data_IF_654164550674
#
_entry.id   IF_654164550674
#
_cell.length_a   1.000
_cell.length_b   1.000
_cell.length_c   1.000
_cell.angle_alpha   90.00
_cell.angle_beta   90.00
_cell.angle_gamma   90.00
#
_symmetry.space_group_name_H-M   'P 1'
#
loop_
_entity.id
_entity.type
_entity.pdbx_description
1 polymer ?
#
# COMPACT_ATOMS: atom_id res chain seq x y z
N UNK A 1 11.95 27.99 -16.92
CA UNK A 1 10.77 27.26 -16.99
C UNK A 1 9.61 27.36 -16.39
N UNK A 2 8.45 27.35 -17.09
CA UNK A 2 7.15 27.86 -16.58
C UNK A 2 6.69 26.75 -15.87
N UNK A 3 5.72 27.43 -14.88
CA UNK A 3 5.00 26.64 -14.06
C UNK A 3 3.65 26.96 -14.42
N UNK A 4 3.04 25.74 -14.79
CA UNK A 4 1.79 25.51 -14.92
C UNK A 4 0.95 26.13 -13.50
N UNK A 5 -0.28 27.22 -13.79
CA UNK A 5 -0.63 27.12 -12.68
C UNK A 5 -2.46 26.41 -12.61
N UNK A 6 -2.41 25.26 -12.12
CA UNK A 6 -4.26 24.82 -11.95
C UNK A 6 -5.04 25.87 -11.00
N UNK A 7 -5.87 25.94 -11.74
CA UNK A 7 -6.60 26.78 -11.30
C UNK A 7 -8.16 26.09 -11.13
N UNK A 8 -8.53 26.11 -9.76
CA UNK A 8 -9.57 25.40 -9.67
C UNK A 8 -11.30 26.44 -9.39
N UNK A 9 -12.15 26.06 -10.15
CA UNK A 9 -13.20 26.75 -10.25
C UNK A 9 -14.52 26.18 -9.39
N UNK A 10 -14.55 26.99 -8.08
CA UNK A 10 -15.78 26.07 -7.37
C UNK A 10 -16.84 27.24 -7.91
N UNK A 11 -18.36 26.53 -7.93
CA UNK A 11 -19.41 27.22 -8.29
C UNK A 11 -20.07 28.76 -8.04
N UNK A 12 -19.32 28.59 -6.94
CA UNK A 12 -19.63 30.09 -6.60
C UNK A 12 -18.59 31.30 -6.56
N UNK A 13 -17.60 31.19 -8.12
CA UNK A 13 -17.23 32.35 -8.85
C UNK A 13 -15.85 32.60 -7.55
N UNK A 14 -15.29 32.03 -6.06
CA UNK A 14 -14.50 32.48 -5.78
C UNK A 14 -13.11 31.31 -6.51
N UNK A 15 -12.16 31.93 -6.69
CA UNK A 15 -10.89 31.13 -6.99
C UNK A 15 -10.15 31.47 -5.52
N UNK A 16 -9.98 30.30 -4.88
CA UNK A 16 -8.75 30.62 -3.91
C UNK A 16 -7.53 29.68 -4.04
N UNK A 17 -6.20 30.43 -4.61
CA UNK A 17 -5.28 29.86 -4.77
C UNK A 17 -4.59 28.80 -4.01
N UNK A 18 -4.66 27.53 -4.25
CA UNK A 18 -4.35 26.44 -3.53
C UNK A 18 -2.87 26.22 -3.99
N UNK A 19 -1.82 27.03 -3.16
CA UNK A 19 -0.41 26.79 -3.44
C UNK A 19 0.16 25.45 -2.72
N UNK A 20 0.27 24.58 -2.91
CA UNK A 20 0.87 23.45 -2.27
C UNK A 20 2.25 24.20 -2.71
N UNK A 21 3.01 24.68 -2.55
CA UNK A 21 4.49 25.01 -2.25
C UNK A 21 4.62 23.58 -1.16
N UNK A 22 5.35 22.98 -1.68
CA UNK A 22 6.05 21.77 -0.58
C UNK A 22 7.27 22.66 0.02
N UNK A 23 7.29 23.66 0.73
CA UNK A 23 8.71 23.55 1.34
C UNK A 23 8.83 22.71 2.11
N UNK A 24 10.13 22.20 2.23
CA UNK A 24 10.53 21.09 3.30
C UNK A 24 10.35 21.82 4.49
N UNK A 25 9.14 21.52 4.96
CA UNK A 25 8.55 21.94 6.51
C UNK A 25 9.61 21.60 7.67
N UNK A 26 10.71 22.23 7.49
CA UNK A 26 11.56 21.96 8.81
C UNK A 26 10.73 22.62 10.04
N UNK A 27 9.29 22.81 10.30
CA UNK A 27 8.81 23.24 11.48
C UNK A 27 8.81 22.39 12.12
N UNK A 28 9.47 22.21 13.53
CA UNK A 28 9.85 21.46 14.54
C UNK A 28 8.60 21.31 15.29
N UNK A 29 7.90 20.56 14.38
CA UNK A 29 6.70 19.22 14.39
C UNK A 29 6.87 18.89 16.50
N UNK A 30 5.98 19.72 17.19
CA UNK A 30 6.17 18.54 18.59
C UNK A 30 5.65 17.52 18.45
N UNK A 31 6.62 16.71 18.29
CA UNK A 31 6.02 15.04 17.89
C UNK A 31 4.97 14.57 18.27
N UNK A 32 3.96 14.46 17.69
CA UNK A 32 2.82 13.48 17.82
C UNK A 32 3.31 11.96 18.21
N UNK A 33 3.40 11.21 18.88
CA UNK A 33 3.91 9.94 19.13
C UNK A 33 2.15 9.67 18.91
N UNK A 34 2.56 8.70 17.73
CA UNK A 34 1.71 7.44 17.53
C UNK A 34 2.10 6.53 18.45
N UNK A 35 0.22 6.42 18.70
CA UNK A 35 0.22 5.32 19.78
C UNK A 35 0.16 3.74 18.88
N UNK A 36 0.84 2.82 18.33
CA UNK A 36 0.70 1.84 17.77
C UNK A 36 0.12 0.17 18.76
N UNK A 37 -0.18 0.52 19.68
CA UNK A 37 -1.01 -0.13 20.44
C UNK A 37 -2.59 0.40 20.33
N UNK A 38 -3.46 0.99 19.86
CA UNK A 38 -4.53 1.49 19.28
C UNK A 38 -4.34 1.14 18.12
N UNK A 39 -6.13 0.82 17.50
CA UNK A 39 -6.47 0.91 16.72
C UNK A 39 -6.87 2.32 15.68
N UNK A 40 -6.60 2.13 14.39
CA UNK A 40 -6.12 1.42 13.58
C UNK A 40 -5.04 1.15 12.96
N UNK A 41 -3.96 1.83 14.29
CA UNK A 41 -2.26 1.58 13.96
C UNK A 41 -1.45 0.20 14.07
N UNK A 42 -2.44 -0.30 15.21
CA UNK A 42 -2.15 -1.75 15.92
C UNK A 42 -3.58 -2.44 16.75
N UNK A 43 -3.06 -3.62 17.39
CA UNK A 43 -3.77 -4.07 18.37
C UNK A 43 -3.75 -3.65 19.44
N UNK A 44 -4.99 -3.29 20.00
CA UNK A 44 -5.01 -2.78 20.93
C UNK A 44 -4.11 -3.74 22.55
N UNK A 45 -3.16 -3.76 23.29
CA UNK A 45 -2.53 -5.12 24.42
C UNK A 45 -3.07 -4.27 25.84
N UNK A 46 -4.52 -3.40 25.68
CA UNK A 46 -4.76 -3.17 27.12
C UNK A 46 -5.88 -3.86 27.92
N UNK A 47 -6.33 -5.04 27.18
CA UNK A 47 -7.48 -6.19 27.56
C UNK A 47 -6.73 -7.07 27.28
N UNK A 48 -7.50 -8.23 28.18
CA UNK A 48 -6.54 -10.03 28.26
C UNK A 48 -6.95 -10.28 26.82
N UNK A 49 -5.63 -9.99 26.16
CA UNK A 49 -5.61 -11.05 24.78
C UNK A 49 -5.59 -12.29 24.85
N UNK A 50 -5.29 -12.76 25.63
CA UNK A 50 -5.54 -14.24 26.09
C UNK A 50 -3.93 -15.25 26.02
N UNK A 51 -4.07 -16.17 25.24
CA UNK A 51 -2.47 -16.74 24.96
C UNK A 51 -2.21 -16.13 23.73
N UNK A 52 -2.81 -14.98 22.70
CA UNK A 52 -1.99 -14.59 21.47
C UNK A 52 -1.81 -13.16 22.04
N UNK A 53 -1.53 -12.87 22.92
CA UNK A 53 -1.05 -11.67 23.87
C UNK A 53 0.66 -11.44 23.05
N UNK A 54 1.44 -12.72 23.28
CA UNK A 54 2.76 -12.30 22.63
C UNK A 54 2.95 -11.95 21.04
N UNK A 55 2.04 -12.73 20.41
CA UNK A 55 1.84 -12.67 18.83
C UNK A 55 1.14 -11.47 18.67
N UNK A 56 0.63 -10.95 19.44
CA UNK A 56 0.40 -9.62 19.33
C UNK A 56 1.08 -8.41 19.15
N UNK A 57 1.81 -8.87 20.33
CA UNK A 57 2.92 -7.53 21.01
C UNK A 57 4.18 -7.62 19.72
N UNK A 58 4.53 -8.67 19.00
CA UNK A 58 5.29 -9.08 17.80
C UNK A 58 4.92 -8.66 16.49
N UNK A 59 3.65 -7.89 16.13
CA UNK A 59 2.54 -7.90 15.35
C UNK A 59 2.69 -5.76 15.56
N UNK A 60 2.49 -5.54 16.82
CA UNK A 60 2.72 -4.15 16.95
C UNK A 60 4.65 -3.76 16.60
N UNK A 61 4.90 -4.06 16.88
CA UNK A 61 6.33 -3.79 16.62
C UNK A 61 6.57 -3.80 15.12
N UNK A 62 6.43 -4.44 14.02
CA UNK A 62 6.17 -4.64 12.65
C UNK A 62 5.67 -3.31 12.32
N UNK A 63 4.55 -3.09 12.88
CA UNK A 63 3.69 -2.05 12.52
C UNK A 63 4.46 -0.43 12.22
N UNK A 64 4.90 -0.63 13.67
CA UNK A 64 5.67 0.37 14.14
C UNK A 64 6.94 0.67 13.45
N UNK A 65 7.51 -0.41 12.60
CA UNK A 65 8.65 -0.22 12.08
C UNK A 65 8.50 0.11 10.85
N UNK A 66 7.28 -0.63 10.46
CA UNK A 66 6.75 0.12 8.84
C UNK A 66 6.44 0.72 8.40
N UNK A 67 5.88 2.00 9.76
CA UNK A 67 5.15 3.15 9.71
C UNK A 67 6.18 4.20 9.65
N UNK A 68 7.40 3.68 10.22
CA UNK A 68 8.46 4.64 10.31
C UNK A 68 9.27 4.70 8.96
N UNK A 69 9.96 3.36 8.32
CA UNK A 69 10.69 3.05 7.08
C UNK A 69 9.55 3.45 6.16
N UNK A 70 8.03 3.50 6.19
CA UNK A 70 7.35 4.53 5.18
C UNK A 70 7.92 5.61 5.01
N UNK A 71 7.63 6.63 6.03
CA UNK A 71 8.22 7.87 6.37
C UNK A 71 9.35 8.34 5.85
N UNK A 72 10.07 7.80 6.46
CA UNK A 72 11.69 7.70 5.90
C UNK A 72 11.98 7.42 3.96
N UNK A 73 11.53 6.48 3.96
CA UNK A 73 11.70 6.22 2.43
C UNK A 73 10.52 7.08 1.21
N UNK A 74 9.82 7.82 1.81
CA UNK A 74 9.03 8.49 1.25
C UNK A 74 7.95 7.94 0.40
N UNK A 75 7.38 6.63 1.20
CA UNK A 75 6.23 5.82 0.46
C UNK A 75 5.04 6.38 1.47
N UNK A 76 3.89 7.13 0.72
CA UNK A 76 3.14 7.85 0.80
C UNK A 76 1.75 7.09 0.22
N UNK A 77 0.82 6.55 0.30
CA UNK A 77 -0.45 6.11 0.34
C UNK A 77 -0.47 5.19 -1.20
N UNK A 78 0.48 4.10 -0.43
CA UNK A 78 0.75 2.75 -0.65
C UNK A 78 0.10 1.90 -0.18
N UNK A 79 -1.06 1.93 0.09
CA UNK A 79 -1.66 0.71 0.97
C UNK A 79 -1.44 -0.88 0.55
N UNK A 80 -1.81 -1.21 -1.06
CA UNK A 80 -1.57 -2.16 -1.40
C UNK A 80 0.03 -2.72 -0.87
N UNK A 81 1.07 -2.60 -1.07
CA UNK A 81 2.57 -2.72 -1.14
C UNK A 81 2.56 -3.00 0.33
N UNK A 82 2.24 -1.88 0.82
CA UNK A 82 2.48 -1.91 2.80
C UNK A 82 1.60 -3.41 3.10
N UNK A 83 0.59 -3.37 2.97
CA UNK A 83 0.13 -5.02 2.79
C UNK A 83 0.08 -5.76 2.84
N UNK A 84 1.13 -5.67 1.36
CA UNK A 84 1.81 -6.79 0.68
C UNK A 84 3.17 -7.36 1.93
N UNK A 85 3.75 -6.01 1.95
CA UNK A 85 5.41 -6.19 2.87
C UNK A 85 4.63 -6.52 4.34
N UNK A 86 3.38 -6.32 5.04
CA UNK A 86 3.68 -6.51 6.24
C UNK A 86 2.85 -8.02 6.15
N UNK A 87 2.03 -8.23 5.46
CA UNK A 87 1.75 -10.36 5.57
C UNK A 87 3.02 -11.05 5.25
N UNK A 88 4.17 -10.25 4.08
CA UNK A 88 5.26 -11.19 4.67
C UNK A 88 5.92 -11.30 5.40
N UNK A 89 5.90 -10.17 6.45
CA UNK A 89 6.85 -9.99 7.52
C UNK A 89 6.32 -10.88 8.83
N UNK A 90 5.00 -10.66 8.96
CA UNK A 90 3.76 -11.23 9.96
C UNK A 90 3.53 -12.81 9.62
N UNK A 91 3.51 -13.44 8.82
CA UNK A 91 3.49 -14.78 8.26
C UNK A 91 4.38 -15.67 9.49
N UNK A 92 5.67 -15.64 9.18
CA UNK A 92 6.50 -16.55 9.67
C UNK A 92 6.86 -16.00 11.44
N UNK A 93 6.20 -15.03 11.85
CA UNK A 93 6.04 -15.00 13.30
C UNK A 93 4.61 -15.68 13.65
N UNK A 94 3.98 -16.51 13.21
CA UNK A 94 2.58 -16.96 13.37
C UNK A 94 1.26 -16.71 12.95
N UNK A 95 1.38 -15.47 11.58
CA UNK A 95 -0.18 -15.50 10.98
C UNK A 95 -0.48 -16.14 9.83
N UNK A 96 0.30 -17.30 10.10
CA UNK A 96 -0.15 -18.14 8.63
C UNK A 96 -1.15 -18.42 8.28
N UNK A 97 -2.25 -18.60 9.18
CA UNK A 97 -3.75 -18.65 9.09
C UNK A 97 -4.39 -17.35 8.63
N UNK A 98 -5.31 -17.82 7.18
CA UNK A 98 -6.11 -16.80 7.02
C UNK A 98 -7.45 -17.00 8.17
N UNK A 99 -7.36 -17.44 8.80
CA UNK A 99 -8.26 -16.67 10.47
C UNK A 99 -7.64 -15.68 11.35
N UNK A 100 -6.48 -15.88 11.26
CA UNK A 100 -5.60 -14.31 11.83
C UNK A 100 -5.34 -13.62 11.40
N UNK A 101 -5.01 -13.77 10.05
CA UNK A 101 -4.66 -12.19 9.09
C UNK A 101 -5.26 -12.36 8.03
N UNK A 102 -6.40 -11.22 7.49
CA UNK A 102 -6.61 -11.32 6.63
C UNK A 102 -6.09 -9.62 5.57
N UNK A 103 -5.82 -10.06 4.68
CA UNK A 103 -6.67 -8.75 4.17
C UNK A 103 -7.49 -8.25 3.29
N UNK A 104 -7.98 -7.16 3.68
CA UNK A 104 -9.49 -6.52 3.40
C UNK A 104 -9.04 -5.76 2.56
N UNK A 105 -10.28 -5.27 1.81
CA UNK A 105 -10.33 -4.02 0.80
C UNK A 105 -11.55 -3.85 0.92
N UNK A 106 -12.04 -2.19 0.17
CA UNK A 106 -13.01 -1.94 0.42
C UNK A 106 -13.04 -0.17 0.81
N UNK A 107 -13.40 0.36 1.29
CA UNK A 107 -14.23 1.95 1.46
C UNK A 107 -13.78 2.15 2.77
N UNK A 108 -12.50 3.21 2.38
CA UNK A 108 -12.68 4.09 4.13
C UNK A 108 -13.68 5.40 4.04
N UNK A 109 -14.90 5.14 4.95
CA UNK A 109 -15.80 6.28 5.02
C UNK A 109 -15.22 7.42 6.04
N UNK A 110 -15.29 8.67 5.08
CA UNK A 110 -14.84 9.70 5.88
C UNK A 110 -16.09 10.74 6.81
N UNK A 111 -15.70 11.42 7.31
CA UNK A 111 -16.73 12.76 7.97
C UNK A 111 -17.50 13.21 7.01
N UNK A 112 -16.55 13.79 5.41
CA UNK A 112 -17.34 14.54 4.82
C UNK A 112 -18.02 13.94 3.45
N UNK A 113 -18.18 12.48 3.80
CA UNK A 113 -18.41 11.04 2.86
C UNK A 113 -17.85 11.17 1.49
N UNK A 114 -16.24 11.36 1.74
CA UNK A 114 -15.63 11.01 0.67
C UNK A 114 -15.62 8.93 1.21
N UNK A 115 -15.98 8.21 -0.15
CA UNK A 115 -15.25 7.04 0.27
C UNK A 115 -14.49 7.04 -0.91
N UNK A 116 -12.98 6.45 0.33
CA UNK A 116 -11.47 6.21 -0.22
C UNK A 116 -11.35 4.60 -0.59
N UNK A 117 -11.51 3.84 -1.41
CA UNK A 117 -10.96 2.60 -2.14
C UNK A 117 -9.63 2.33 -1.20
N UNK A 118 -9.57 1.39 -0.40
CA UNK A 118 -8.19 1.37 0.30
C UNK A 118 -8.06 -0.32 0.66
N UNK A 119 -6.79 -0.76 1.28
CA UNK A 119 -6.50 -1.71 1.80
C UNK A 119 -5.97 -1.71 3.32
N UNK A 120 -6.30 -2.66 3.81
CA UNK A 120 -5.82 -3.04 5.54
C UNK A 120 -6.01 -4.37 5.73
N UNK A 121 -5.22 -4.35 7.21
CA UNK A 121 -5.23 -5.78 7.70
C UNK A 121 -6.42 -5.90 8.37
N UNK A 122 -7.20 -7.11 8.28
CA UNK A 122 -7.82 -7.72 9.48
C UNK A 122 -7.41 -9.00 10.52
N UNK A 123 -7.33 -8.29 11.45
CA UNK A 123 -5.92 -9.30 12.43
C UNK A 123 -7.00 -9.23 14.17
N UNK A 124 -7.24 -11.08 13.62
CA UNK A 124 -8.31 -10.96 14.82
C UNK A 124 -9.72 -10.17 15.04
N UNK A 125 -9.94 -9.69 13.90
CA UNK A 125 -11.31 -8.43 14.49
C UNK A 125 -10.67 -7.48 14.68
N UNK A 126 -9.12 -7.20 14.68
CA UNK A 126 -8.87 -5.53 14.44
C UNK A 126 -8.38 -5.33 12.98
N UNK A 127 -9.37 -4.00 12.65
CA UNK A 127 -8.45 -3.53 11.73
C UNK A 127 -7.25 -2.37 12.21
N UNK A 128 -6.24 -2.95 11.27
CA UNK A 128 -5.00 -2.44 10.87
C UNK A 128 -4.88 -1.35 10.04
N UNK A 129 -4.64 -0.29 9.71
CA UNK A 129 -3.91 0.29 8.42
C UNK A 129 -2.95 1.02 8.97
N UNK A 130 -1.82 0.45 8.50
CA UNK A 130 -0.56 0.68 8.39
C UNK A 130 0.15 1.85 7.51
N UNK A 131 -0.45 2.19 6.46
CA UNK A 131 -0.83 3.10 5.43
C UNK A 131 -0.15 4.55 5.64
N UNK A 132 0.79 5.00 5.60
CA UNK A 132 1.88 6.45 5.83
C UNK A 132 1.09 7.50 4.63
N UNK A 133 0.33 8.54 5.06
CA UNK A 133 0.31 9.31 4.34
C UNK A 133 0.83 11.07 4.23
N UNK A 134 1.45 11.45 3.48
CA UNK A 134 2.48 12.65 3.57
C UNK A 134 1.73 13.79 3.88
N UNK A 135 1.31 14.04 4.98
CA UNK A 135 0.07 15.08 5.45
C UNK A 135 0.58 15.65 6.97
N UNK A 136 -0.01 16.51 7.41
CA UNK A 136 0.58 16.86 8.82
C UNK A 136 -0.03 16.03 9.64
N UNK A 137 1.12 15.02 10.65
CA UNK A 137 0.87 13.83 11.75
C UNK A 137 -0.62 14.41 12.12
N UNK A 138 -0.81 15.03 12.88
CA UNK A 138 -1.94 15.45 14.02
C UNK A 138 -3.89 15.48 12.86
N UNK A 139 -3.35 15.72 11.69
CA UNK A 139 -4.61 15.75 10.81
C UNK A 139 -4.55 13.91 10.08
N UNK A 140 -3.30 13.36 9.77
CA UNK A 140 -3.48 11.78 10.04
C UNK A 140 -3.92 11.34 10.72
N UNK A 141 -3.73 11.20 12.02
CA UNK A 141 -4.16 10.57 12.64
C UNK A 141 -5.35 11.02 13.26
N UNK A 142 -5.83 11.75 13.50
CA UNK A 142 -7.73 12.28 13.33
C UNK A 142 -8.17 11.71 12.24
N UNK A 143 -7.72 11.77 10.55
CA UNK A 143 -7.90 10.96 9.93
C UNK A 143 -8.35 9.15 9.93
N UNK A 144 -7.41 8.85 10.37
CA UNK A 144 -7.30 7.52 10.29
C UNK A 144 -8.32 6.57 11.98
N UNK A 145 -8.40 7.84 12.85
CA UNK A 145 -9.48 7.32 13.86
C UNK A 145 -10.39 7.15 13.95
N UNK A 146 -10.78 8.17 12.63
CA UNK A 146 -12.07 8.95 12.65
C UNK A 146 -12.76 7.88 11.31
N UNK A 147 -12.10 6.92 10.39
CA UNK A 147 -12.19 6.44 9.68
C UNK A 147 -13.20 4.85 9.83
N UNK A 148 -13.90 4.92 9.07
CA UNK A 148 -15.27 3.82 9.07
C UNK A 148 -14.58 2.77 8.11
N UNK A 149 -14.06 1.31 8.27
CA UNK A 149 -13.16 0.69 7.34
C UNK A 149 -14.67 -0.46 6.83
N UNK A 150 -15.16 -0.44 5.63
CA UNK A 150 -16.02 -1.17 5.53
C UNK A 150 -15.51 -2.07 4.02
N UNK A 151 -15.56 -3.58 4.55
CA UNK A 151 -14.95 -4.24 3.50
C UNK A 151 -16.08 -4.61 2.16
N UNK A 152 -15.46 -4.79 1.31
CA UNK A 152 -16.35 -4.98 0.00
C UNK A 152 -16.76 -6.49 0.51
N UNK A 153 -18.23 -6.94 0.78
CA UNK A 153 -18.48 -8.49 1.37
C UNK A 153 -19.31 -8.72 -0.21
N UNK A 154 -19.63 -7.71 -1.19
CA UNK A 154 -19.91 -8.70 -2.40
C UNK A 154 -19.43 -7.94 -3.35
N UNK A 155 -19.53 -8.48 -4.74
CA UNK A 155 -19.23 -7.53 -6.27
C UNK A 155 -20.48 -6.68 -6.39
N UNK A 156 -20.41 -5.73 -5.63
CA UNK A 156 -21.60 -4.61 -5.49
C UNK A 156 -20.71 -3.76 -7.06
N UNK A 157 -21.90 -2.88 -7.85
CA UNK A 157 -21.20 -2.34 -8.84
C UNK A 157 -20.39 -1.43 -8.34
N UNK A 158 -18.79 -1.49 -8.40
CA UNK A 158 -17.37 -1.05 -8.21
C UNK A 158 -17.12 -0.18 -9.40
N UNK A 159 -17.99 -0.33 -10.70
CA UNK A 159 -17.44 0.73 -11.73
C UNK A 159 -17.72 2.34 -10.99
N UNK A 160 -18.57 2.41 -10.41
CA UNK A 160 -18.51 3.85 -9.71
C UNK A 160 -17.96 4.40 -8.39
N UNK A 161 -17.29 3.43 -8.01
CA UNK A 161 -15.90 3.80 -6.75
C UNK A 161 -15.00 4.38 -7.58
N UNK A 162 -15.59 6.27 -7.36
CA UNK A 162 -14.71 7.05 -7.84
C UNK A 162 -13.10 6.77 -7.30
N UNK A 163 -12.30 6.82 -8.27
CA UNK A 163 -10.35 6.74 -7.67
C UNK A 163 -9.88 8.29 -7.42
N UNK A 164 -10.30 9.30 -6.91
CA UNK A 164 -10.15 10.73 -7.02
C UNK A 164 -10.48 11.58 -7.83
N UNK A 165 -11.78 11.87 -6.59
CA UNK A 165 -12.42 13.37 -7.45
C UNK A 165 -11.08 14.28 -7.41
N UNK A 166 -11.98 15.50 -7.83
CA UNK A 166 -10.66 16.75 -8.39
C UNK A 166 -10.19 17.34 -7.32
N UNK A 167 -10.47 17.33 -6.01
CA UNK A 167 -10.27 17.65 -4.62
C UNK A 167 -9.29 16.48 -3.99
N UNK A 168 -9.23 15.65 -4.28
CA UNK A 168 -8.18 14.58 -4.02
C UNK A 168 -7.21 14.40 -4.96
N UNK A 169 -7.13 14.57 -5.84
CA UNK A 169 -5.84 14.82 -7.29
C UNK A 169 -5.46 16.34 -6.93
N UNK A 170 -5.86 17.01 -6.26
CA UNK A 170 -5.38 18.15 -6.04
C UNK A 170 -4.50 18.29 -4.49
N UNK A 171 -5.10 17.49 -4.11
CA UNK A 171 -4.29 17.28 -2.98
C UNK A 171 -3.24 15.92 -3.22
N UNK A 172 -2.93 15.62 -4.52
CA UNK A 172 -1.58 15.23 -4.81
C UNK A 172 -1.95 13.20 -4.92
N UNK A 173 -2.94 13.00 -4.35
CA UNK A 173 -3.49 11.81 -4.00
C UNK A 173 -3.76 10.94 -5.09
N UNK A 174 -2.69 10.19 -5.60
CA UNK A 174 -2.95 8.88 -7.14
C UNK A 174 -4.07 8.42 -6.85
N UNK A 175 -4.37 8.39 -7.93
CA UNK A 175 -5.81 7.46 -8.35
C UNK A 175 -5.62 5.81 -7.95
N UNK A 176 -6.30 5.49 -7.20
CA UNK A 176 -6.70 4.38 -6.90
C UNK A 176 -7.06 3.32 -7.78
N UNK A 177 -6.67 2.09 -8.25
CA UNK A 177 -7.56 1.29 -8.87
C UNK A 177 -8.04 -0.07 -8.36
N UNK A 178 -9.12 -0.27 -8.35
CA UNK A 178 -9.40 -1.06 -7.39
C UNK A 178 -9.14 -2.97 -8.46
N UNK A 179 -8.91 -3.05 -9.68
CA UNK A 179 -8.69 -4.37 -10.21
C UNK A 179 -7.25 -4.32 -9.94
N UNK A 180 -6.40 -3.19 -9.66
CA UNK A 180 -4.84 -3.12 -8.95
C UNK A 180 -5.69 -3.75 -7.66
N UNK A 181 -5.77 -3.00 -6.61
CA UNK A 181 -6.02 -3.98 -5.38
C UNK A 181 -6.09 -5.37 -5.44
N UNK A 182 -7.22 -5.93 -6.23
CA UNK A 182 -7.47 -7.28 -6.16
C UNK A 182 -5.92 -7.46 -6.61
N UNK A 183 -5.61 -7.74 -7.60
CA UNK A 183 -4.72 -7.72 -8.42
C UNK A 183 -3.55 -8.12 -7.45
N UNK A 184 -3.22 -7.20 -6.62
CA UNK A 184 -2.18 -6.92 -5.73
C UNK A 184 -2.26 -7.87 -5.21
N UNK A 185 -3.29 -8.02 -3.95
CA UNK A 185 -3.91 -8.78 -2.74
C UNK A 185 -3.89 -9.89 -3.26
N UNK A 186 -4.31 -10.64 -4.28
CA UNK A 186 -4.48 -12.19 -4.46
C UNK A 186 -2.93 -13.03 -4.26
N UNK A 187 -2.77 -14.20 -3.57
CA UNK A 187 -1.02 -14.46 -2.89
C UNK A 187 -0.40 -14.35 -4.04
N UNK A 188 -1.23 -15.43 -5.16
CA UNK A 188 -0.39 -15.73 -6.51
C UNK A 188 0.56 -14.77 -7.55
N UNK A 189 -0.11 -13.49 -6.82
CA UNK A 189 0.64 -12.19 -7.47
C UNK A 189 1.30 -11.30 -6.37
N UNK A 190 1.40 -11.61 -5.19
CA UNK A 190 2.35 -11.12 -3.97
C UNK A 190 4.09 -11.00 -4.87
N UNK A 191 4.22 -12.01 -5.26
CA UNK A 191 5.46 -11.92 -5.72
C UNK A 191 5.94 -10.59 -7.09
N UNK A 192 4.61 -11.04 -7.84
CA UNK A 192 4.73 -10.29 -9.20
C UNK A 192 4.96 -8.63 -8.49
N UNK A 193 4.26 -8.43 -7.89
CA UNK A 193 3.40 -6.73 -7.65
C UNK A 193 5.12 -6.47 -6.83
N UNK A 194 5.51 -7.05 -5.95
CA UNK A 194 6.77 -7.07 -4.98
C UNK A 194 7.96 -6.09 -6.13
N UNK A 195 8.14 -7.69 -7.46
CA UNK A 195 9.36 -7.49 -8.02
C UNK A 195 8.88 -6.05 -8.80
N UNK A 196 7.31 -6.06 -8.96
CA UNK A 196 7.06 -4.71 -9.84
C UNK A 196 7.93 -3.25 -9.27
N UNK A 197 7.33 -3.47 -8.12
CA UNK A 197 7.57 -2.21 -6.90
C UNK A 197 9.29 -2.21 -6.86
N UNK A 198 10.14 -3.20 -7.47
CA UNK A 198 11.58 -2.83 -6.80
C UNK A 198 12.04 -2.07 -8.40
N UNK A 199 11.06 -1.59 -8.88
CA UNK A 199 11.85 -0.69 -10.08
C UNK A 199 11.47 0.58 -9.42
N UNK A 200 10.96 0.96 -8.51
CA UNK A 200 10.71 2.30 -7.52
C UNK A 200 11.69 2.65 -6.37
N UNK A 201 12.56 3.45 -6.53
CA UNK A 201 13.91 3.35 -5.78
C UNK A 201 13.01 3.28 -3.77
N UNK A 202 12.46 4.09 -3.82
CA UNK A 202 11.36 4.09 -2.54
C UNK A 202 11.09 3.31 -1.65
N UNK A 203 10.09 2.37 -3.01
CA UNK A 203 10.07 0.88 -2.27
C UNK A 203 10.77 -0.27 -2.25
N UNK A 204 11.76 -0.46 -2.90
CA UNK A 204 12.81 -1.24 -2.73
C UNK A 204 13.29 -1.09 -1.46
N UNK A 205 14.06 0.44 -0.81
CA UNK A 205 14.58 0.70 0.37
C UNK A 205 13.64 0.25 1.58
N UNK A 206 12.38 0.96 1.11
CA UNK A 206 11.27 0.09 2.20
C UNK A 206 10.81 -1.21 2.31
N UNK A 207 11.52 -2.21 1.45
CA UNK A 207 11.36 -3.46 1.57
C UNK A 207 12.75 -3.90 2.31
N UNK A 208 13.30 -3.52 1.61
CA UNK A 208 14.92 -3.90 2.49
C UNK A 208 15.12 -3.48 4.09
N UNK A 209 14.51 -2.16 4.11
CA UNK A 209 14.83 -2.14 5.55
C UNK A 209 13.75 -3.29 6.26
N UNK A 210 12.39 -3.11 6.12
CA UNK A 210 11.45 -4.09 6.73
C UNK A 210 12.34 -5.33 6.57
N UNK A 211 12.86 -6.15 5.94
CA UNK A 211 13.76 -7.34 5.74
C UNK A 211 14.63 -7.42 6.51
N UNK A 212 15.48 -6.33 6.72
CA UNK A 212 16.62 -5.81 7.72
C UNK A 212 16.04 -6.02 9.05
N UNK A 213 14.88 -4.81 9.06
CA UNK A 213 14.22 -5.09 10.74
C UNK A 213 13.53 -6.36 11.28
N UNK A 214 13.42 -7.53 10.41
CA UNK A 214 12.67 -8.86 10.42
C UNK A 214 13.81 -9.83 10.98
N UNK A 215 14.93 -9.75 10.44
CA UNK A 215 16.09 -10.30 10.48
C UNK A 215 16.87 -10.21 12.04
N UNK A 216 17.09 -8.91 12.35
CA UNK A 216 17.97 -7.98 13.31
C UNK A 216 16.57 -7.91 14.69
N UNK A 217 15.64 -8.11 14.33
CA UNK A 217 14.71 -7.76 15.56
C UNK A 217 13.92 -9.34 16.16
N UNK A 218 14.21 -10.32 14.98
CA UNK A 218 12.79 -11.57 15.02
C UNK A 218 13.97 -12.43 14.76
N UNK A 219 15.31 -12.75 14.30
CA UNK A 219 15.74 -13.51 13.65
C UNK A 219 15.45 -14.01 12.42
N UNK A 220 14.53 -13.53 12.00
CA UNK A 220 13.74 -14.02 10.79
C UNK A 220 13.99 -13.55 9.29
N UNK A 221 14.48 -14.52 8.39
CA UNK A 221 14.95 -14.56 7.30
C UNK A 221 13.76 -14.20 6.18
N UNK A 222 13.27 -13.29 5.52
CA UNK A 222 12.53 -13.64 4.59
C UNK A 222 13.14 -13.72 3.37
N UNK A 223 12.58 -14.65 2.45
CA UNK A 223 12.83 -15.09 1.52
C UNK A 223 12.79 -13.74 0.52
N UNK A 224 13.63 -13.62 -0.33
CA UNK A 224 14.22 -13.14 -1.62
C UNK A 224 12.90 -12.57 -2.84
N UNK A 225 12.49 -12.14 -3.37
CA UNK A 225 11.60 -11.81 -4.32
C UNK A 225 12.58 -12.47 -5.35
N UNK A 226 11.66 -13.50 -6.05
CA UNK A 226 12.38 -14.47 -6.63
C UNK A 226 12.06 -13.73 -8.02
N UNK A 227 12.76 -13.75 -9.22
CA UNK A 227 12.68 -13.63 -10.88
C UNK A 227 12.29 -14.92 -11.23
N UNK A 228 11.42 -15.23 -10.84
CA UNK A 228 10.85 -16.75 -11.61
C UNK A 228 10.63 -16.97 -13.38
N UNK A 229 11.58 -17.64 -13.86
CA UNK A 229 11.39 -17.90 -15.34
C UNK A 229 9.94 -17.84 -15.65
N UNK A 230 8.96 -17.42 -15.24
CA UNK A 230 8.10 -18.01 -15.62
C UNK A 230 6.87 -17.22 -16.56
N UNK A 231 6.32 -17.56 -17.32
CA UNK A 231 5.08 -16.28 -18.20
C UNK A 231 4.38 -15.50 -17.24
N UNK A 232 4.19 -14.31 -16.90
CA UNK A 232 3.06 -13.81 -15.94
C UNK A 232 2.02 -14.25 -16.56
N UNK A 233 1.10 -14.25 -18.12
CA UNK A 233 0.21 -14.54 -18.63
C UNK A 233 -0.23 -16.41 -18.56
N UNK A 234 0.28 -17.04 -18.39
CA UNK A 234 -0.09 -18.28 -18.69
C UNK A 234 0.66 -19.37 -17.96
N UNK A 235 1.38 -18.23 -16.81
CA UNK A 235 2.29 -18.98 -15.69
C UNK A 235 3.21 -20.21 -15.92
N UNK A 236 3.18 -20.67 -17.42
CA UNK A 236 4.17 -22.04 -18.45
C UNK A 236 5.94 -20.94 -18.08
N UNK A 237 6.50 -22.45 -17.30
CA UNK A 237 8.01 -21.81 -17.37
C UNK A 237 8.45 -21.90 -18.83
N UNK A 238 9.91 -21.31 -18.91
CA UNK A 238 10.62 -20.90 -19.85
C UNK A 238 11.64 -20.59 -20.08
N UNK A 239 12.72 -20.82 -20.86
CA UNK A 239 14.66 -20.43 -20.35
C UNK A 239 14.09 -19.01 -22.05
N UNK A 240 13.59 -18.99 -22.62
CA UNK A 240 13.29 -17.93 -23.55
C UNK A 240 12.22 -17.17 -23.74
N UNK A 241 12.01 -16.43 -22.56
CA UNK A 241 10.95 -15.90 -21.99
C UNK A 241 11.76 -14.43 -22.33
N UNK A 242 10.22 -13.72 -22.97
CA UNK A 242 10.50 -12.05 -23.20
C UNK A 242 10.09 -11.29 -22.20
N UNK A 243 10.95 -10.20 -22.14
CA UNK A 243 10.60 -9.52 -20.88
C UNK A 243 9.83 -7.94 -21.35
N UNK A 244 8.83 -7.95 -20.71
CA UNK A 244 8.21 -6.52 -20.97
C UNK A 244 9.12 -5.37 -21.37
N UNK A 245 8.97 -4.47 -22.70
CA UNK A 245 9.64 -3.50 -23.04
C UNK A 245 9.99 -2.39 -22.33
N UNK A 246 8.81 -2.22 -20.94
CA UNK A 246 8.92 -1.25 -20.34
C UNK A 246 9.26 -1.32 -19.12
N UNK A 247 8.96 -2.14 -18.14
CA UNK A 247 9.05 -2.49 -16.89
C UNK A 247 10.34 -3.20 -16.86
N UNK A 248 10.77 -4.16 -17.87
CA UNK A 248 11.85 -5.31 -17.69
C UNK A 248 11.73 -6.22 -16.70
N UNK A 249 10.67 -6.30 -15.90
CA UNK A 249 10.46 -7.41 -14.83
C UNK A 249 9.28 -8.22 -15.20
N UNK A 250 8.41 -8.14 -15.88
CA UNK A 250 7.71 -8.94 -16.68
C UNK A 250 7.98 -9.63 -17.32
N UNK A 251 7.27 -10.87 -17.39
CA UNK A 251 8.31 -12.09 -18.70
C UNK A 251 7.27 -12.91 -19.36
N UNK A 252 7.51 -12.87 -20.80
CA UNK A 252 6.33 -13.71 -21.53
C UNK A 252 7.18 -14.66 -22.43
N UNK A 253 6.23 -15.67 -22.97
CA UNK A 253 6.36 -16.64 -23.64
C UNK A 253 6.74 -15.76 -25.08
N UNK A 254 5.49 -14.65 -25.37
CA UNK A 254 5.50 -14.42 -26.78
C UNK A 254 4.47 -12.91 -26.64
N UNK A 255 4.25 -11.78 -27.50
CA UNK A 255 3.73 -10.77 -28.24
C UNK A 255 2.44 -11.32 -27.67
N UNK A 256 1.57 -12.33 -28.15
CA UNK A 256 0.44 -12.54 -27.27
C UNK A 256 -0.10 -13.02 -26.15
N UNK A 257 0.92 -13.30 -25.50
CA UNK A 257 0.89 -13.38 -23.52
C UNK A 257 0.84 -12.29 -22.95
N UNK A 258 2.18 -11.60 -23.60
CA UNK A 258 2.36 -9.87 -22.89
C UNK A 258 1.02 -9.26 -23.52
N UNK A 259 0.18 -9.45 -24.97
CA UNK A 259 -0.83 -8.59 -24.90
C UNK A 259 -2.22 -8.77 -23.99
N UNK A 260 -2.21 -10.15 -24.05
CA UNK A 260 -3.51 -10.97 -22.99
C UNK A 260 -2.91 -10.09 -21.61
N UNK A 261 -2.15 -9.94 -21.31
CA UNK A 261 -1.76 -9.50 -19.81
C UNK A 261 -2.05 -8.26 -19.90
N UNK A 262 -1.74 -7.48 -20.54
CA UNK A 262 -1.54 -5.69 -20.68
C UNK A 262 -2.58 -5.68 -20.57
N UNK A 263 -3.75 -6.21 -21.37
CA UNK A 263 -5.08 -5.81 -21.37
C UNK A 263 -6.39 -6.34 -19.67
N UNK A 264 -5.53 -6.96 -19.56
CA UNK A 264 -5.90 -7.80 -17.92
C UNK A 264 -5.57 -7.04 -16.94
N UNK A 265 -4.53 -6.75 -16.90
CA UNK A 265 -4.14 -5.56 -15.77
C UNK A 265 -2.65 -5.14 -15.85
N UNK A 266 -1.55 -5.85 -16.77
CA UNK A 266 -0.60 -5.41 -16.42
C UNK A 266 -0.05 -3.84 -16.87
N UNK A 267 -1.16 -3.04 -17.72
CA UNK A 267 -1.01 -1.92 -17.90
C UNK A 267 -1.19 -0.84 -16.96
N UNK A 268 -1.67 -1.40 -16.32
CA UNK A 268 -1.78 -0.77 -14.67
C UNK A 268 -0.68 -0.91 -13.95
N UNK A 269 -0.09 -1.95 -13.51
CA UNK A 269 0.50 -2.16 -12.75
C UNK A 269 2.15 -1.95 -13.15
N UNK A 270 2.30 -1.44 -14.25
CA UNK A 270 3.58 -1.67 -14.95
C UNK A 270 4.25 -0.30 -14.45
N UNK A 271 5.26 -0.50 -13.84
CA UNK A 271 6.28 0.18 -13.27
C UNK A 271 7.60 0.34 -14.18
N UNK A 272 7.86 1.63 -14.95
CA UNK A 272 8.96 1.22 -15.54
C UNK A 272 10.46 2.06 -14.74
N UNK A 273 11.39 0.69 -14.93
CA UNK A 273 12.65 1.20 -14.19
C UNK A 273 12.79 2.92 -13.85
N UNK A 274 13.21 3.02 -12.84
CA UNK A 274 14.09 4.39 -12.77
C UNK A 274 14.60 4.69 -13.66
N UNK A 275 14.59 5.44 -14.93
CA UNK A 275 15.69 6.15 -15.52
C UNK A 275 16.16 7.42 -15.15
N UNK A 276 17.61 7.02 -14.79
CA UNK A 276 18.45 8.12 -14.01
C UNK A 276 17.99 8.95 -15.32
#
# INVERSE_FOLDING_TARGET
MARERILMIFGNGKSIPFRYDSPRLHVAEKTVKMKFNETPFGIPVNQPLGPREPLFQKANKVFSASFMFQRECGVSNCCSLVNVVLRRCLRPLGFETNELLQVQYGRIQRYNQMDMPHVWLDIGGYVIDNTYLEIPIKLFTKMKKSAKYVPFTDAGDLSNSFLGDEETRAMGIQDHDYEVYIWCLNTSNEEKYMALSGNKAQLLDYQAKMMKFMKETFDVELPEVKKEKICWSCNQASESLKSCSKCKIAQYCNKCCQTRDWHKIHKRVCLPPNTR
#
